data_IF_892512310618
#
_entry.id   IF_892512310618
#
_cell.length_a   1.000
_cell.length_b   1.000
_cell.length_c   1.000
_cell.angle_alpha   90.00
_cell.angle_beta   90.00
_cell.angle_gamma   90.00
#
_symmetry.space_group_name_H-M   'P 1'
#
loop_
_entity.id
_entity.type
_entity.pdbx_description
1 polymer ?
#
# COMPACT_ATOMS: atom_id res chain seq x y z
N UNK A 1 -31.60 -45.50 -13.85
CA UNK A 1 -31.22 -44.21 -15.32
C UNK A 1 -32.04 -44.75 -16.21
N UNK A 2 -32.47 -43.13 -16.49
CA UNK A 2 -33.41 -43.01 -17.52
C UNK A 2 -32.83 -43.68 -18.91
N UNK A 3 -33.59 -44.64 -19.55
CA UNK A 3 -33.45 -45.10 -20.91
C UNK A 3 -33.43 -44.38 -21.88
N UNK A 4 -31.77 -44.33 -22.55
CA UNK A 4 -31.77 -43.63 -24.15
C UNK A 4 -31.97 -44.66 -24.98
N UNK A 5 -33.10 -43.78 -26.04
CA UNK A 5 -33.14 -44.39 -27.05
C UNK A 5 -32.79 -43.49 -28.29
N UNK A 6 -32.26 -44.71 -29.40
CA UNK A 6 -31.80 -43.91 -30.47
C UNK A 6 -32.39 -43.28 -31.07
N UNK A 7 -31.99 -41.99 -32.15
CA UNK A 7 -32.52 -40.78 -32.49
C UNK A 7 -33.56 -41.64 -33.84
N UNK A 8 -33.11 -42.87 -34.83
CA UNK A 8 -33.73 -43.66 -35.45
C UNK A 8 -34.42 -44.48 -35.40
N UNK A 9 -34.64 -44.89 -33.64
CA UNK A 9 -35.91 -45.86 -33.08
C UNK A 9 -36.50 -44.68 -32.62
N UNK A 10 -36.49 -43.29 -32.66
CA UNK A 10 -37.59 -42.28 -32.20
C UNK A 10 -38.25 -41.30 -33.39
N UNK A 11 -37.74 -41.85 -34.39
CA UNK A 11 -37.78 -41.23 -35.81
C UNK A 11 -38.69 -42.13 -35.88
N UNK A 12 -38.84 -43.37 -36.61
CA UNK A 12 -39.55 -44.38 -36.73
C UNK A 12 -41.28 -44.67 -35.99
N UNK A 13 -41.13 -44.82 -35.07
CA UNK A 13 -42.13 -44.54 -33.26
C UNK A 13 -42.95 -43.73 -34.09
N UNK A 14 -42.47 -42.22 -34.41
CA UNK A 14 -43.06 -40.86 -34.30
C UNK A 14 -44.14 -40.93 -35.57
N UNK A 15 -42.81 -41.51 -36.81
CA UNK A 15 -43.80 -41.69 -37.73
C UNK A 15 -45.05 -42.63 -37.56
N UNK A 16 -44.71 -43.40 -37.18
CA UNK A 16 -46.17 -44.60 -36.64
C UNK A 16 -47.26 -43.82 -36.02
N UNK A 17 -46.69 -43.18 -35.23
CA UNK A 17 -48.18 -42.26 -33.74
C UNK A 17 -48.38 -40.75 -34.70
N UNK A 18 -47.72 -40.77 -36.06
CA UNK A 18 -48.31 -39.68 -36.72
C UNK A 18 -49.39 -40.37 -37.99
N UNK A 19 -48.84 -41.26 -38.57
CA UNK A 19 -50.07 -41.95 -39.28
C UNK A 19 -50.99 -42.59 -38.39
N UNK A 20 -50.95 -42.30 -37.57
CA UNK A 20 -52.74 -42.28 -36.66
C UNK A 20 -52.61 -43.55 -35.83
N UNK A 21 -51.88 -44.20 -35.93
CA UNK A 21 -51.67 -45.79 -34.91
C UNK A 21 -51.61 -45.12 -33.38
N UNK A 22 -52.46 -46.19 -32.86
CA UNK A 22 -52.46 -46.02 -30.67
C UNK A 22 -51.37 -46.21 -30.23
N UNK A 23 -51.20 -45.38 -29.19
CA UNK A 23 -50.02 -44.94 -28.61
C UNK A 23 -50.12 -46.42 -27.35
N UNK A 24 -51.02 -47.28 -27.06
CA UNK A 24 -51.61 -48.41 -26.57
C UNK A 24 -50.87 -49.10 -27.02
N UNK A 25 -50.57 -49.35 -28.56
CA UNK A 25 -50.41 -50.59 -29.22
C UNK A 25 -49.06 -50.45 -29.22
N UNK A 26 -48.21 -48.95 -29.96
CA UNK A 26 -47.30 -48.85 -30.03
C UNK A 26 -46.42 -49.10 -28.58
N UNK A 27 -46.95 -48.55 -27.69
CA UNK A 27 -45.99 -49.25 -25.80
C UNK A 27 -46.17 -50.51 -25.36
N UNK A 28 -47.28 -51.25 -26.02
CA UNK A 28 -47.17 -52.79 -26.00
C UNK A 28 -45.86 -53.59 -27.15
N UNK A 29 -45.66 -53.16 -28.25
CA UNK A 29 -45.10 -53.83 -29.03
C UNK A 29 -43.22 -53.05 -28.63
N UNK A 30 -43.46 -52.13 -28.36
CA UNK A 30 -41.87 -51.34 -28.07
C UNK A 30 -41.44 -51.18 -26.85
N UNK A 31 -42.53 -51.96 -25.74
CA UNK A 31 -42.25 -51.95 -24.22
C UNK A 31 -41.89 -50.34 -23.67
N UNK A 32 -42.19 -49.19 -24.62
CA UNK A 32 -41.94 -47.71 -23.97
C UNK A 32 -42.70 -47.54 -23.87
N UNK A 33 -43.02 -47.09 -22.44
CA UNK A 33 -43.98 -46.25 -21.51
C UNK A 33 -44.66 -44.77 -22.76
N UNK A 34 -46.13 -45.00 -22.35
CA UNK A 34 -47.02 -44.22 -23.32
C UNK A 34 -46.58 -42.84 -22.79
N UNK A 35 -46.67 -42.27 -21.84
CA UNK A 35 -45.32 -41.19 -21.65
C UNK A 35 -44.62 -40.25 -22.09
N UNK A 36 -44.07 -41.56 -22.29
CA UNK A 36 -42.51 -41.23 -22.75
C UNK A 36 -42.94 -40.78 -24.90
N UNK A 37 -43.95 -41.94 -25.21
CA UNK A 37 -44.86 -42.09 -26.62
C UNK A 37 -45.49 -40.30 -27.04
N UNK A 38 -45.92 -40.38 -25.67
CA UNK A 38 -47.00 -39.23 -25.95
C UNK A 38 -46.38 -37.84 -26.16
N UNK A 39 -44.99 -37.81 -25.26
CA UNK A 39 -43.99 -36.42 -24.64
C UNK A 39 -43.87 -36.36 -26.56
N UNK A 40 -43.46 -37.35 -27.29
CA UNK A 40 -42.17 -37.80 -28.29
C UNK A 40 -43.23 -37.04 -29.76
N UNK A 41 -44.67 -37.54 -29.58
CA UNK A 41 -46.30 -37.36 -30.41
C UNK A 41 -46.03 -35.68 -30.49
N UNK A 42 -45.94 -35.18 -29.10
CA UNK A 42 -46.16 -33.59 -29.23
C UNK A 42 -44.89 -32.62 -29.78
N UNK A 43 -43.73 -33.30 -29.26
CA UNK A 43 -43.03 -32.77 -29.76
C UNK A 43 -42.72 -32.71 -31.15
N UNK A 44 -43.11 -34.18 -32.03
CA UNK A 44 -43.03 -33.78 -33.30
C UNK A 44 -43.89 -32.97 -33.98
N UNK A 45 -45.04 -32.86 -33.14
CA UNK A 45 -46.21 -32.13 -33.40
C UNK A 45 -45.72 -30.41 -33.41
N UNK A 46 -45.29 -30.04 -32.80
CA UNK A 46 -44.47 -28.96 -32.71
C UNK A 46 -43.26 -28.87 -33.83
N UNK A 47 -42.48 -29.31 -33.71
CA UNK A 47 -41.05 -29.78 -34.71
C UNK A 47 -41.61 -29.94 -36.55
N UNK A 48 -43.17 -30.14 -36.33
CA UNK A 48 -43.82 -29.97 -37.63
C UNK A 48 -44.34 -29.11 -37.91
N UNK A 49 -44.79 -27.82 -36.91
CA UNK A 49 -44.98 -26.35 -36.81
C UNK A 49 -46.72 -26.88 -36.80
N UNK A 50 -47.25 -27.49 -36.41
CA UNK A 50 -48.76 -27.83 -36.55
C UNK A 50 -49.13 -27.67 -35.16
N UNK A 51 -48.25 -27.51 -33.78
CA UNK A 51 -48.86 -26.74 -32.75
C UNK A 51 -47.92 -25.48 -32.20
N UNK A 52 -47.93 -24.56 -31.83
CA UNK A 52 -47.37 -23.52 -31.18
C UNK A 52 -46.27 -24.23 -29.83
N UNK A 53 -44.51 -23.83 -29.98
CA UNK A 53 -43.61 -24.67 -29.08
C UNK A 53 -42.48 -23.82 -29.79
N UNK A 54 -41.21 -24.26 -29.01
CA UNK A 54 -39.80 -24.28 -29.69
C UNK A 54 -39.76 -25.49 -29.81
N UNK A 55 -39.05 -25.49 -31.26
CA UNK A 55 -38.94 -26.67 -32.01
C UNK A 55 -37.46 -27.40 -31.34
N UNK A 56 -37.44 -28.50 -31.62
CA UNK A 56 -36.12 -29.26 -30.60
C UNK A 56 -34.71 -28.70 -31.71
N UNK A 57 -34.89 -28.33 -32.54
CA UNK A 57 -33.53 -27.98 -32.88
C UNK A 57 -32.89 -26.48 -32.75
N UNK A 58 -34.21 -25.79 -32.69
CA UNK A 58 -33.82 -24.32 -31.35
C UNK A 58 -33.65 -24.44 -30.05
N UNK A 59 -34.52 -25.73 -29.37
CA UNK A 59 -33.40 -26.18 -28.02
C UNK A 59 -32.57 -26.34 -27.99
N UNK A 60 -31.99 -27.10 -28.73
CA UNK A 60 -30.68 -27.86 -28.79
C UNK A 60 -29.36 -26.69 -29.44
N UNK A 61 -29.88 -25.74 -30.32
CA UNK A 61 -29.00 -25.22 -30.31
C UNK A 61 -29.12 -23.94 -29.32
N UNK A 62 -29.99 -23.67 -28.69
CA UNK A 62 -30.12 -22.83 -27.06
C UNK A 62 -29.47 -23.22 -25.98
N UNK A 63 -29.46 -24.42 -25.99
CA UNK A 63 -28.81 -25.52 -25.48
C UNK A 63 -27.41 -25.16 -25.15
N UNK A 64 -26.69 -25.77 -26.72
CA UNK A 64 -25.18 -25.29 -26.93
C UNK A 64 -24.98 -23.68 -26.76
N UNK A 65 -25.86 -22.58 -26.89
CA UNK A 65 -25.55 -21.21 -26.72
C UNK A 65 -25.19 -21.23 -25.41
N UNK A 66 -26.05 -21.28 -24.66
CA UNK A 66 -25.91 -21.51 -22.87
C UNK A 66 -24.44 -22.11 -22.55
N UNK A 67 -24.23 -23.35 -23.28
CA UNK A 67 -22.82 -24.03 -22.38
C UNK A 67 -22.23 -23.22 -23.13
N UNK A 68 -21.76 -22.77 -24.14
CA UNK A 68 -20.84 -21.86 -25.02
C UNK A 68 -20.60 -20.57 -24.07
N UNK A 69 -21.98 -19.42 -23.93
CA UNK A 69 -22.04 -18.72 -23.32
C UNK A 69 -21.12 -18.81 -21.30
N UNK A 70 -21.30 -19.92 -20.65
CA UNK A 70 -21.04 -20.39 -19.40
C UNK A 70 -19.26 -20.13 -19.74
N UNK A 71 -19.25 -21.36 -20.99
CA UNK A 71 -17.97 -21.20 -21.11
C UNK A 71 -16.59 -20.10 -21.00
N UNK A 72 -17.59 -19.09 -22.34
CA UNK A 72 -17.16 -17.89 -22.29
C UNK A 72 -16.63 -16.68 -21.01
N UNK A 73 -17.87 -16.76 -20.30
CA UNK A 73 -17.56 -16.10 -19.13
C UNK A 73 -16.63 -16.79 -18.22
N UNK A 74 -16.84 -18.12 -17.90
CA UNK A 74 -15.49 -18.96 -17.09
C UNK A 74 -14.70 -18.30 -17.71
N UNK A 75 -13.90 -18.40 -18.41
CA UNK A 75 -12.37 -17.80 -19.90
C UNK A 75 -12.50 -16.13 -19.00
N UNK A 76 -13.63 -15.27 -19.69
CA UNK A 76 -13.17 -14.25 -19.07
C UNK A 76 -12.95 -13.83 -17.63
N UNK A 77 -14.24 -14.28 -16.70
CA UNK A 77 -13.31 -14.18 -15.39
C UNK A 77 -12.14 -14.95 -14.83
N UNK A 78 -11.52 -15.68 -15.51
CA UNK A 78 -10.09 -15.93 -15.21
C UNK A 78 -9.13 -15.37 -16.06
N UNK A 79 -9.81 -14.71 -17.06
CA UNK A 79 -8.63 -13.93 -17.54
C UNK A 79 -8.36 -12.41 -16.99
N UNK A 80 -9.27 -11.81 -16.43
CA UNK A 80 -9.62 -10.86 -15.34
C UNK A 80 -8.72 -10.86 -14.10
N UNK A 81 -9.28 -11.97 -13.31
CA UNK A 81 -8.36 -12.59 -11.78
C UNK A 81 -6.99 -12.89 -12.51
N UNK A 82 -6.60 -13.33 -13.64
CA UNK A 82 -5.03 -13.32 -13.83
C UNK A 82 -4.30 -12.18 -13.85
N UNK A 83 -5.04 -11.15 -15.16
CA UNK A 83 -4.77 -9.60 -15.37
C UNK A 83 -4.40 -9.00 -13.71
N UNK A 84 -5.64 -9.37 -13.37
CA UNK A 84 -5.20 -8.37 -11.30
C UNK A 84 -4.07 -9.08 -10.70
N UNK A 85 -4.04 -10.26 -10.95
CA UNK A 85 -3.01 -10.76 -10.37
C UNK A 85 -1.23 -10.54 -10.85
N UNK A 86 -1.36 -10.06 -12.10
CA UNK A 86 -0.42 -9.91 -12.85
C UNK A 86 0.16 -8.25 -12.54
N UNK A 87 -0.65 -7.29 -12.24
CA UNK A 87 -0.17 -6.42 -11.81
C UNK A 87 -0.05 -5.46 -13.02
N UNK A 88 -0.84 -6.18 -13.95
CA UNK A 88 -1.08 -5.16 -15.33
C UNK A 88 0.51 -5.06 -16.46
N UNK A 89 1.41 -6.61 -15.77
CA UNK A 89 2.25 -6.95 -16.66
C UNK A 89 2.32 -7.79 -17.81
N UNK A 90 3.06 -7.27 -18.46
CA UNK A 90 2.80 -7.99 -19.53
C UNK A 90 4.15 -9.52 -19.56
N UNK A 91 4.99 -9.14 -19.10
CA UNK A 91 5.80 -10.38 -18.87
C UNK A 91 6.25 -10.88 -17.35
N UNK A 92 5.71 -12.14 -17.08
CA UNK A 92 5.80 -12.25 -15.63
C UNK A 92 7.33 -13.04 -15.14
N UNK A 93 8.16 -12.72 -14.41
CA UNK A 93 9.42 -13.61 -14.09
C UNK A 93 8.60 -15.19 -13.40
N UNK A 94 9.79 -15.91 -14.41
CA UNK A 94 9.56 -17.44 -13.76
C UNK A 94 8.94 -17.41 -12.38
N UNK A 95 9.75 -16.61 -11.29
CA UNK A 95 9.61 -16.94 -9.96
C UNK A 95 8.44 -16.72 -9.06
N UNK A 96 7.42 -15.64 -10.29
CA UNK A 96 6.15 -15.27 -9.84
C UNK A 96 4.91 -16.03 -10.43
N UNK A 97 5.36 -16.90 -11.48
CA UNK A 97 4.27 -17.64 -12.00
C UNK A 97 3.43 -18.31 -11.20
N UNK A 98 4.42 -18.79 -10.45
CA UNK A 98 4.04 -20.26 -9.19
C UNK A 98 2.35 -19.34 -8.28
N UNK A 99 3.28 -18.34 -7.35
CA UNK A 99 2.27 -17.42 -6.86
C UNK A 99 0.69 -17.08 -7.71
N UNK A 100 1.00 -16.49 -8.74
CA UNK A 100 0.05 -16.25 -9.49
C UNK A 100 -0.95 -17.60 -9.73
N UNK A 101 -0.59 -19.01 -10.20
CA UNK A 101 -1.24 -20.08 -10.19
C UNK A 101 -1.91 -20.40 -8.64
N UNK A 102 -0.96 -20.59 -8.01
CA UNK A 102 -1.86 -20.66 -6.51
C UNK A 102 -2.89 -19.67 -6.06
N UNK A 103 -2.50 -18.10 -6.81
CA UNK A 103 -3.22 -17.17 -6.55
C UNK A 103 -5.08 -17.49 -6.96
N UNK A 104 -4.74 -18.17 -8.39
CA UNK A 104 -6.27 -18.27 -9.15
C UNK A 104 -6.42 -19.51 -8.86
N UNK A 105 -5.82 -20.64 -8.18
CA UNK A 105 -6.67 -21.97 -7.79
C UNK A 105 -7.24 -21.10 -5.92
N UNK A 106 -6.77 -20.52 -5.56
CA UNK A 106 -7.24 -19.86 -4.24
C UNK A 106 -8.43 -18.94 -4.74
N UNK A 107 -8.50 -18.36 -5.97
CA UNK A 107 -9.79 -17.77 -6.55
C UNK A 107 -11.17 -18.88 -7.18
N UNK A 108 -10.95 -19.74 -7.10
CA UNK A 108 -11.80 -20.96 -7.64
C UNK A 108 -11.46 -21.63 -8.90
N UNK A 109 -10.32 -20.83 -8.74
CA UNK A 109 -9.88 -21.45 -10.79
C UNK A 109 -9.67 -23.17 -10.96
N UNK A 110 -9.49 -23.94 -11.97
CA UNK A 110 -9.22 -25.47 -12.10
C UNK A 110 -7.88 -25.02 -12.44
N UNK A 111 -6.68 -25.88 -11.74
CA UNK A 111 -5.28 -25.98 -11.58
C UNK A 111 -5.01 -26.06 -12.83
N UNK A 112 -5.95 -26.81 -13.77
CA UNK A 112 -5.82 -26.77 -15.70
C UNK A 112 -5.47 -25.57 -16.15
N UNK A 113 -6.79 -24.76 -16.12
CA UNK A 113 -6.84 -23.52 -16.57
C UNK A 113 -6.19 -22.25 -16.16
N UNK A 114 -5.51 -22.31 -14.34
CA UNK A 114 -4.40 -21.55 -13.71
C UNK A 114 -3.46 -21.68 -14.55
N UNK A 115 -2.64 -22.87 -14.98
CA UNK A 115 -1.27 -23.66 -15.14
C UNK A 115 -1.34 -23.14 -16.85
N UNK A 116 -2.28 -22.93 -17.68
CA UNK A 116 -2.46 -22.70 -19.04
C UNK A 116 -1.90 -21.40 -19.43
N UNK A 117 -2.89 -20.56 -18.56
CA UNK A 117 -2.64 -18.96 -18.74
C UNK A 117 -1.12 -18.74 -18.63
N UNK A 118 -1.14 -18.64 -16.79
CA UNK A 118 0.32 -18.78 -16.18
C UNK A 118 1.67 -19.29 -17.16
N UNK A 119 1.44 -20.39 -18.12
CA UNK A 119 2.60 -20.53 -18.87
C UNK A 119 3.42 -21.82 -17.52
N UNK A 120 2.84 -22.19 -16.37
CA UNK A 120 3.44 -22.92 -15.38
C UNK A 120 2.65 -24.43 -15.73
N UNK A 121 4.26 -25.25 -16.37
CA UNK A 121 3.66 -26.83 -16.16
C UNK A 121 2.67 -27.37 -15.08
N UNK A 122 1.98 -28.37 -15.21
CA UNK A 122 1.86 -29.15 -13.89
C UNK A 122 2.24 -30.07 -13.28
N UNK A 123 3.53 -30.27 -14.19
CA UNK A 123 4.25 -30.93 -13.21
C UNK A 123 5.29 -30.51 -12.25
N UNK A 124 5.21 -29.24 -12.97
CA UNK A 124 6.32 -28.29 -12.20
C UNK A 124 5.45 -27.71 -10.64
N UNK A 125 4.55 -27.53 -11.08
CA UNK A 125 3.00 -26.84 -9.85
C UNK A 125 3.20 -28.35 -8.70
N UNK A 126 2.88 -29.62 -9.30
CA UNK A 126 3.01 -30.42 -8.36
C UNK A 126 4.42 -30.69 -7.27
N UNK A 127 5.42 -30.83 -8.38
CA UNK A 127 6.46 -31.14 -8.02
C UNK A 127 6.62 -29.87 -6.18
N UNK A 128 6.31 -28.52 -7.09
CA UNK A 128 6.46 -27.71 -5.42
C UNK A 128 6.06 -27.77 -4.34
N UNK A 129 4.60 -28.38 -4.63
CA UNK A 129 3.26 -29.32 -3.54
C UNK A 129 4.17 -30.14 -2.71
N UNK A 130 4.53 -30.86 -3.50
CA UNK A 130 4.96 -32.16 -2.72
C UNK A 130 6.79 -32.09 -2.16
N UNK A 131 7.33 -30.66 -2.40
CA UNK A 131 8.55 -30.67 -2.18
C UNK A 131 8.33 -30.39 -0.48
N UNK A 132 9.14 -30.69 0.42
CA UNK A 132 9.75 -30.37 1.41
C UNK A 132 9.87 -29.06 1.61
N UNK A 133 9.57 -28.29 2.73
CA UNK A 133 10.17 -27.04 2.77
C UNK A 133 11.53 -27.16 3.18
N UNK A 134 12.56 -26.62 2.32
CA UNK A 134 13.97 -26.71 2.33
C UNK A 134 14.39 -25.73 3.54
N UNK A 135 15.29 -26.69 4.69
CA UNK A 135 16.12 -26.80 5.58
C UNK A 135 16.43 -24.73 5.59
N UNK A 136 16.92 -24.74 4.93
CA UNK A 136 17.13 -22.94 4.84
C UNK A 136 15.46 -22.19 5.28
N UNK A 137 15.06 -22.59 4.80
CA UNK A 137 13.51 -21.93 4.80
C UNK A 137 12.78 -21.87 6.57
N UNK A 138 12.87 -23.25 6.69
CA UNK A 138 12.54 -23.79 8.07
C UNK A 138 13.31 -22.79 9.13
N UNK A 139 15.17 -22.85 9.24
CA UNK A 139 15.89 -22.00 9.30
C UNK A 139 15.50 -20.46 9.34
N UNK A 140 15.30 -20.02 8.28
CA UNK A 140 15.16 -18.50 8.51
C UNK A 140 13.72 -18.23 9.19
N UNK A 141 12.29 -19.26 9.20
CA UNK A 141 11.57 -19.14 9.96
C UNK A 141 11.56 -18.75 11.15
N UNK A 142 12.19 -20.05 12.15
CA UNK A 142 12.79 -19.85 13.08
C UNK A 142 13.23 -18.68 13.41
N UNK A 143 14.31 -18.13 12.94
CA UNK A 143 15.25 -16.79 13.10
C UNK A 143 14.40 -15.54 13.16
N UNK A 144 13.03 -15.72 12.44
CA UNK A 144 12.01 -14.79 12.07
C UNK A 144 10.99 -14.05 13.40
N UNK A 145 10.80 -15.85 14.04
CA UNK A 145 10.13 -16.06 15.61
C UNK A 145 11.37 -15.09 16.30
N UNK A 146 12.07 -15.97 16.45
CA UNK A 146 13.52 -15.10 17.57
C UNK A 146 13.31 -13.71 17.09
N UNK A 147 13.97 -13.41 16.34
CA UNK A 147 13.98 -12.08 15.80
C UNK A 147 12.79 -11.21 16.35
N UNK A 148 11.64 -11.32 16.28
CA UNK A 148 10.06 -10.73 16.77
C UNK A 148 10.30 -11.14 18.43
N UNK A 149 10.15 -12.19 18.84
CA UNK A 149 10.58 -12.05 20.59
C UNK A 149 11.65 -11.42 21.20
N UNK A 150 12.64 -11.33 20.61
CA UNK A 150 13.87 -10.23 21.17
C UNK A 150 13.04 -8.48 20.80
N UNK A 151 13.06 -8.55 19.57
CA UNK A 151 12.06 -7.00 19.72
C UNK A 151 11.09 -6.39 20.32
N UNK A 152 10.13 -7.57 20.33
CA UNK A 152 8.92 -7.63 21.96
C UNK A 152 9.47 -7.18 23.03
N UNK A 153 10.81 -7.73 23.46
CA UNK A 153 10.95 -7.89 24.88
C UNK A 153 11.87 -6.55 25.21
N UNK A 154 12.69 -5.95 23.88
CA UNK A 154 13.11 -4.85 23.58
C UNK A 154 12.02 -3.50 23.72
N UNK A 155 10.83 -4.24 23.74
CA UNK A 155 10.29 -2.95 23.70
C UNK A 155 9.89 -1.78 22.56
N UNK A 156 10.26 -2.73 21.52
CA UNK A 156 10.38 -1.93 20.39
C UNK A 156 12.05 -1.29 19.88
N UNK A 157 12.64 -1.29 20.72
CA UNK A 157 13.88 -0.40 20.81
C UNK A 157 15.31 -0.85 20.00
N UNK A 158 15.19 -1.96 20.01
CA UNK A 158 16.62 -2.75 19.16
C UNK A 158 16.53 -2.87 17.72
N UNK A 159 17.33 -2.44 17.34
CA UNK A 159 17.53 -2.57 15.71
C UNK A 159 18.22 -3.50 15.16
N UNK A 160 18.41 -3.74 13.85
CA UNK A 160 19.31 -4.81 13.25
C UNK A 160 20.57 -5.40 13.82
N UNK A 161 21.47 -3.93 14.58
CA UNK A 161 22.46 -4.63 14.98
C UNK A 161 22.45 -5.39 16.46
N UNK A 162 21.92 -4.82 16.99
CA UNK A 162 21.47 -4.68 18.75
C UNK A 162 20.38 -6.71 18.61
N UNK A 163 19.62 -6.82 17.75
CA UNK A 163 19.00 -8.19 17.31
C UNK A 163 19.86 -8.69 16.54
N UNK A 164 20.38 -8.50 15.96
CA UNK A 164 22.03 -9.55 15.29
C UNK A 164 22.95 -9.60 17.13
N UNK A 165 23.16 -8.87 17.84
CA UNK A 165 23.79 -9.09 18.85
C UNK A 165 23.14 -10.11 19.50
N UNK A 166 21.95 -10.27 20.20
CA UNK A 166 20.45 -10.74 20.91
C UNK A 166 20.57 -12.08 20.38
N UNK A 167 20.50 -12.29 19.34
CA UNK A 167 20.59 -13.66 18.48
C UNK A 167 21.74 -14.37 18.93
N UNK A 168 22.80 -13.83 19.07
CA UNK A 168 24.50 -14.49 19.31
C UNK A 168 24.25 -14.90 20.79
N UNK A 169 24.07 -14.27 21.44
CA UNK A 169 24.27 -13.95 22.60
C UNK A 169 23.30 -14.64 23.47
N UNK A 170 22.07 -14.48 23.27
CA UNK A 170 21.17 -14.95 24.10
C UNK A 170 20.75 -16.92 23.52
N UNK A 171 20.77 -16.79 22.23
CA UNK A 171 20.14 -17.98 21.52
C UNK A 171 21.33 -18.97 20.58
N UNK A 172 22.61 -18.45 20.68
CA UNK A 172 23.62 -19.13 20.04
C UNK A 172 23.61 -18.52 18.57
N UNK A 173 22.57 -18.16 17.31
CA UNK A 173 22.70 -18.12 16.46
C UNK A 173 23.24 -16.84 16.16
N UNK A 174 24.49 -17.26 15.49
CA UNK A 174 25.28 -16.63 14.36
C UNK A 174 24.55 -16.45 12.77
N UNK A 175 23.57 -15.15 13.08
CA UNK A 175 23.40 -14.85 12.01
C UNK A 175 23.64 -13.53 11.25
N UNK A 176 23.73 -13.57 9.55
CA UNK A 176 23.99 -12.26 9.02
C UNK A 176 23.39 -11.28 9.18
N UNK A 177 24.06 -9.72 9.65
CA UNK A 177 22.97 -8.67 9.42
C UNK A 177 22.44 -8.51 8.67
N UNK A 178 22.59 -8.69 7.05
CA UNK A 178 21.67 -8.83 6.13
C UNK A 178 20.44 -9.61 6.11
N UNK A 179 20.62 -10.42 6.54
CA UNK A 179 19.55 -11.68 6.85
C UNK A 179 18.29 -10.80 7.90
N UNK A 180 19.13 -10.46 9.16
CA UNK A 180 18.34 -9.86 9.93
C UNK A 180 17.68 -8.74 9.39
N UNK A 181 18.17 -7.96 8.50
CA UNK A 181 17.97 -6.67 8.43
C UNK A 181 16.87 -7.06 6.94
N UNK A 182 16.55 -8.16 6.25
CA UNK A 182 15.50 -8.76 5.57
C UNK A 182 14.27 -8.73 6.38
N UNK A 183 14.51 -9.75 7.15
CA UNK A 183 13.33 -9.88 8.07
C UNK A 183 12.69 -8.69 8.89
N UNK A 184 13.63 -8.12 9.98
CA UNK A 184 12.89 -7.20 10.33
C UNK A 184 12.38 -6.25 9.55
N UNK A 185 13.03 -5.89 7.86
CA UNK A 185 12.50 -5.21 6.87
C UNK A 185 10.85 -5.68 6.49
N UNK A 186 10.83 -7.15 6.43
CA UNK A 186 9.40 -7.79 5.80
C UNK A 186 8.58 -7.76 7.04
N UNK A 187 8.81 -7.51 8.47
CA UNK A 187 7.93 -7.58 9.68
C UNK A 187 7.23 -6.40 10.22
N UNK A 188 7.84 -5.39 9.22
CA UNK A 188 8.11 -3.57 9.52
C UNK A 188 8.49 -3.32 11.13
N UNK A 189 9.52 -4.01 11.23
CA UNK A 189 10.16 -3.81 12.79
C UNK A 189 11.61 -3.05 12.15
N UNK A 190 11.56 -1.74 13.48
CA UNK A 190 12.74 -0.74 13.38
C UNK A 190 12.75 -0.79 14.67
N UNK A 191 14.45 -0.48 14.69
CA UNK A 191 15.00 0.16 16.19
C UNK A 191 14.82 1.24 15.92
N UNK A 192 14.85 1.95 17.69
CA UNK A 192 15.04 3.44 17.52
C UNK A 192 16.62 4.30 17.32
N UNK A 193 16.43 5.35 16.88
CA UNK A 193 15.29 6.14 16.40
C UNK A 193 14.70 5.35 15.10
N UNK A 194 13.37 5.70 15.26
CA UNK A 194 12.26 5.24 14.54
C UNK A 194 13.63 6.18 13.20
N UNK A 195 13.60 5.95 11.69
CA UNK A 195 13.63 6.60 10.82
C UNK A 195 12.74 7.56 10.56
N UNK A 196 13.67 8.69 10.57
CA UNK A 196 12.42 10.11 10.60
C UNK A 196 11.79 9.73 9.30
N UNK A 197 10.72 10.16 9.28
CA UNK A 197 9.54 10.61 7.81
C UNK A 197 10.31 11.61 7.53
N UNK A 198 10.87 11.38 6.35
CA UNK A 198 11.81 12.33 5.57
C UNK A 198 10.63 13.59 5.44
N UNK A 199 11.01 15.22 6.17
CA UNK A 199 10.29 15.47 6.11
C UNK A 199 10.32 16.27 4.51
N UNK A 200 9.05 16.75 3.50
CA UNK A 200 9.16 17.02 2.63
C UNK A 200 10.03 18.29 2.40
N UNK A 201 10.85 18.30 1.54
CA UNK A 201 11.57 19.51 0.79
C UNK A 201 10.59 20.74 0.60
N UNK A 202 10.65 21.29 1.51
CA UNK A 202 9.58 22.77 1.48
C UNK A 202 9.87 23.56 0.26
N UNK A 203 9.99 23.24 -0.93
CA UNK A 203 10.05 23.88 -2.14
C UNK A 203 9.15 24.94 -2.65
N UNK A 204 8.92 25.66 -2.75
CA UNK A 204 7.74 26.70 -3.33
C UNK A 204 7.10 27.52 -1.66
N UNK A 205 7.59 27.50 -0.97
CA UNK A 205 6.82 28.73 0.24
C UNK A 205 7.56 29.43 0.60
N UNK A 206 6.64 30.83 0.10
CA UNK A 206 7.16 31.89 0.31
C UNK A 206 7.85 32.24 1.63
N UNK A 207 9.26 32.15 1.32
CA UNK A 207 9.89 32.67 2.84
C UNK A 207 10.25 33.91 2.55
N UNK A 208 10.36 35.11 2.92
CA UNK A 208 10.85 36.42 3.67
C UNK A 208 12.42 36.41 2.77
N UNK A 209 12.58 37.97 2.62
CA UNK A 209 13.88 37.63 1.81
C UNK A 209 14.82 37.90 2.52
N UNK A 210 15.96 37.00 2.58
CA UNK A 210 17.20 36.85 3.43
C UNK A 210 18.31 38.02 3.48
N UNK A 211 18.08 38.91 3.82
CA UNK A 211 18.90 40.22 3.95
C UNK A 211 20.46 39.75 3.53
N UNK A 212 20.67 38.80 5.19
CA UNK A 212 21.61 38.32 5.63
C UNK A 212 22.25 36.94 4.23
N UNK A 213 21.34 36.69 3.69
CA UNK A 213 22.17 35.80 2.33
C UNK A 213 23.07 34.33 3.60
N UNK A 214 22.36 34.11 4.52
CA UNK A 214 23.38 33.42 5.43
C UNK A 214 24.80 33.30 5.28
N UNK A 215 25.29 34.76 5.36
CA UNK A 215 26.64 35.38 5.60
C UNK A 215 26.06 36.05 6.98
N UNK A 216 26.55 34.84 8.47
CA UNK A 216 26.33 35.77 9.68
C UNK A 216 27.60 36.46 10.28
N UNK A 217 28.47 37.14 9.09
CA UNK A 217 29.95 37.77 9.25
C UNK A 217 29.72 39.34 9.05
N UNK A 218 29.74 40.09 10.35
CA UNK A 218 29.75 41.52 9.79
C UNK A 218 31.37 41.79 10.19
N UNK A 219 31.21 43.59 9.19
CA UNK A 219 32.93 43.89 9.28
C UNK A 219 32.89 45.08 10.23
N UNK A 220 31.94 45.27 10.70
CA UNK A 220 32.06 46.28 12.13
C UNK A 220 31.07 46.67 13.00
N UNK A 221 31.07 46.78 14.13
CA UNK A 221 30.35 47.03 15.49
C UNK A 221 28.74 46.96 14.78
N UNK A 222 27.85 46.66 15.14
CA UNK A 222 26.49 47.60 15.24
C UNK A 222 25.97 47.08 13.52
N UNK A 223 26.43 46.15 13.27
CA UNK A 223 25.97 46.12 11.36
C UNK A 223 25.11 45.34 11.19
N UNK A 224 25.28 43.70 12.09
CA UNK A 224 24.42 42.75 12.26
C UNK A 224 24.68 42.34 13.73
N UNK A 225 22.90 42.17 14.53
CA UNK A 225 22.45 41.31 15.46
C UNK A 225 22.32 40.43 15.07
N UNK A 226 22.18 39.23 16.38
CA UNK A 226 21.76 38.42 16.02
C UNK A 226 21.07 37.80 17.10
N UNK A 227 19.70 37.20 17.10
CA UNK A 227 19.09 36.70 18.39
C UNK A 227 18.65 35.84 18.50
N UNK A 228 18.17 34.67 19.76
CA UNK A 228 17.82 33.90 20.28
C UNK A 228 16.92 33.45 21.52
N UNK A 229 15.97 32.73 21.32
CA UNK A 229 15.55 32.38 22.35
C UNK A 229 15.94 30.95 23.19
N UNK A 230 16.49 31.26 24.02
CA UNK A 230 16.68 29.66 25.35
C UNK A 230 16.05 29.21 26.53
N UNK A 231 15.33 28.77 26.09
CA UNK A 231 14.90 28.18 27.66
C UNK A 231 15.68 27.42 28.93
N UNK A 232 15.68 27.89 29.65
CA UNK A 232 16.31 27.49 31.38
C UNK A 232 15.76 26.90 32.13
N UNK A 233 15.94 25.72 32.87
CA UNK A 233 15.50 25.31 34.14
C UNK A 233 15.26 26.07 35.14
N UNK A 234 14.30 26.19 35.64
CA UNK A 234 14.80 27.22 37.32
C UNK A 234 14.06 25.98 38.52
N UNK A 235 13.88 26.21 39.63
CA UNK A 235 13.50 25.80 40.72
C UNK A 235 11.91 25.67 40.28
N UNK A 236 11.47 26.85 40.25
CA UNK A 236 9.61 26.83 40.76
C UNK A 236 9.27 27.13 39.11
N UNK A 237 10.02 26.26 37.77
CA UNK A 237 9.64 26.55 36.61
C UNK A 237 10.75 26.84 35.69
N UNK A 238 9.99 27.13 34.62
CA UNK A 238 10.86 27.75 33.41
C UNK A 238 11.37 28.89 33.00
N UNK A 239 12.48 29.57 32.72
CA UNK A 239 12.57 30.82 32.19
C UNK A 239 13.02 30.86 30.84
N UNK A 240 12.60 31.69 30.18
CA UNK A 240 13.27 31.83 29.05
C UNK A 240 14.33 33.61 28.60
N UNK A 241 15.10 33.51 28.18
CA UNK A 241 16.51 34.38 28.00
C UNK A 241 16.32 34.73 26.29
N UNK A 242 15.67 35.80 26.02
CA UNK A 242 16.14 36.56 25.10
C UNK A 242 17.19 37.33 24.85
N UNK A 243 18.32 37.09 24.35
CA UNK A 243 19.53 37.51 24.60
C UNK A 243 19.86 37.89 22.62
N UNK A 244 20.64 39.35 22.64
CA UNK A 244 21.17 40.26 21.44
C UNK A 244 22.48 39.97 21.23
N UNK A 245 23.16 39.09 20.31
CA UNK A 245 24.35 39.58 20.03
C UNK A 245 24.71 40.22 18.99
N UNK A 246 26.17 41.24 18.87
CA UNK A 246 26.73 41.64 17.77
C UNK A 246 27.63 40.58 17.10
N UNK A 247 26.97 40.34 15.81
CA UNK A 247 27.98 39.20 15.20
C UNK A 247 29.44 39.59 14.79
N UNK A 248 29.48 41.10 14.51
CA UNK A 248 31.06 41.40 14.44
C UNK A 248 31.93 41.60 15.77
N UNK A 249 31.25 41.85 16.97
CA UNK A 249 31.88 41.53 18.73
C UNK A 249 32.18 40.61 19.08
N UNK A 250 31.11 39.78 19.20
CA UNK A 250 30.44 38.19 19.41
C UNK A 250 30.50 39.11 21.30
N UNK A 251 30.08 40.27 21.40
CA UNK A 251 29.10 40.27 22.65
C UNK A 251 27.77 40.60 22.52
N UNK A 252 27.57 40.11 23.75
CA UNK A 252 25.49 40.57 23.79
C UNK A 252 25.57 42.24 24.34
N UNK A 253 24.76 42.70 23.07
CA UNK A 253 24.21 44.18 23.68
C UNK A 253 22.75 44.01 24.53
N UNK A 254 22.16 43.24 24.60
CA UNK A 254 21.02 43.33 25.53
C UNK A 254 20.83 41.66 26.07
N UNK A 255 19.78 41.23 26.80
CA UNK A 255 19.23 40.47 26.81
C UNK A 255 18.19 40.25 28.22
N UNK A 256 17.02 39.81 27.63
CA UNK A 256 15.87 40.00 28.75
C UNK A 256 15.63 38.45 29.81
N UNK A 257 14.53 37.96 30.24
CA UNK A 257 14.13 37.06 31.02
C UNK A 257 12.85 37.10 31.27
N UNK A 258 11.79 36.01 31.21
CA UNK A 258 10.54 36.25 31.30
C UNK A 258 10.27 34.87 31.70
N UNK A 259 9.24 34.31 32.46
CA UNK A 259 8.82 32.98 33.02
C UNK A 259 8.04 32.54 31.23
N UNK A 260 7.69 33.58 30.24
CA UNK A 260 6.56 33.38 29.17
C UNK A 260 7.76 33.60 28.22
N UNK A 261 7.46 32.77 26.62
CA UNK A 261 8.19 32.86 25.87
C UNK A 261 7.43 33.65 24.35
N UNK A 262 7.32 35.16 24.65
CA UNK A 262 6.10 35.79 23.96
C UNK A 262 7.24 37.03 23.50
N UNK A 263 5.79 38.22 22.49
CA UNK A 263 6.63 39.36 21.75
C UNK A 263 7.18 40.37 22.56
N UNK A 264 6.72 39.83 23.72
CA UNK A 264 7.32 41.09 24.90
C UNK A 264 8.78 41.19 25.10
N UNK A 265 8.73 39.75 25.26
CA UNK A 265 10.52 39.41 25.83
C UNK A 265 11.03 39.45 24.99
N UNK A 266 10.82 39.59 23.20
CA UNK A 266 11.51 39.60 22.52
C UNK A 266 11.65 41.55 22.40
N UNK A 267 10.53 42.14 22.01
CA UNK A 267 10.50 43.72 22.23
C UNK A 267 11.38 43.58 23.46
N UNK A 268 11.08 43.93 24.50
CA UNK A 268 12.02 44.68 25.90
C UNK A 268 13.69 44.40 25.81
N UNK A 269 14.47 43.20 24.62
CA UNK A 269 15.66 43.31 24.40
C UNK A 269 15.86 43.66 23.05
N UNK A 270 15.38 44.42 22.16
CA UNK A 270 15.51 44.95 21.04
C UNK A 270 15.51 46.52 21.72
N UNK A 271 14.91 46.60 22.59
CA UNK A 271 14.71 48.01 23.06
C UNK A 271 15.93 48.28 23.57
N UNK A 272 16.05 47.31 24.48
CA UNK A 272 17.45 47.55 25.39
C UNK A 272 18.43 47.57 24.76
N UNK A 273 18.75 47.03 23.70
CA UNK A 273 19.84 46.76 22.64
C UNK A 273 20.29 48.25 21.85
N UNK A 274 18.76 48.92 21.94
CA UNK A 274 18.82 50.16 21.22
C UNK A 274 19.48 51.16 21.99
N UNK A 275 18.96 51.19 23.02
CA UNK A 275 19.14 52.45 23.97
C UNK A 275 20.18 51.80 24.69
N UNK A 276 21.02 50.82 24.99
CA UNK A 276 22.37 50.72 25.30
C UNK A 276 24.02 51.26 24.03
N UNK A 277 23.21 51.24 22.70
CA UNK A 277 24.50 51.68 21.98
C UNK A 277 24.19 53.06 21.08
N UNK A 278 25.19 53.70 21.24
CA UNK A 278 25.35 54.94 19.88
C UNK A 278 25.25 54.61 18.72
N UNK A 279 24.08 54.49 17.73
CA UNK A 279 24.53 53.83 16.52
C UNK A 279 24.50 55.02 15.21
N UNK A 280 26.10 54.72 14.50
CA UNK A 280 25.73 55.33 13.47
C UNK A 280 25.24 54.89 12.03
N UNK A 281 24.69 54.46 12.12
CA UNK A 281 23.92 53.49 10.70
C UNK A 281 22.91 52.52 10.86
N UNK A 282 22.30 51.84 9.94
CA UNK A 282 21.42 50.86 9.97
C UNK A 282 21.90 49.11 10.39
N UNK A 283 21.23 48.82 11.24
CA UNK A 283 21.72 47.55 11.93
C UNK A 283 20.53 46.85 11.16
N UNK A 284 21.18 45.43 11.41
CA UNK A 284 19.96 43.89 10.33
C UNK A 284 19.92 43.13 11.87
N UNK A 285 18.52 43.06 12.42
CA UNK A 285 18.51 42.11 13.04
C UNK A 285 18.17 41.16 12.63
N UNK A 286 18.81 39.52 13.41
CA UNK A 286 18.12 38.55 12.74
C UNK A 286 17.84 37.38 13.79
N UNK A 287 16.44 36.62 13.32
CA UNK A 287 15.99 36.17 14.33
C UNK A 287 15.89 34.77 13.62
N UNK A 288 16.06 33.43 14.55
CA UNK A 288 15.83 32.22 13.82
C UNK A 288 14.43 31.68 13.97
N UNK A 289 13.93 30.72 13.24
CA UNK A 289 12.56 30.62 13.11
C UNK A 289 12.40 29.47 14.40
N UNK A 290 11.58 30.48 15.51
CA UNK A 290 11.17 29.91 16.77
C UNK A 290 9.35 29.82 16.36
N UNK A 291 8.51 29.27 16.75
CA UNK A 291 6.76 29.08 16.82
C UNK A 291 6.44 30.05 17.78
N UNK A 292 6.55 31.36 18.11
CA UNK A 292 6.28 32.43 18.64
C UNK A 292 5.30 32.98 17.74
N UNK A 293 4.34 33.41 17.59
CA UNK A 293 3.50 34.21 17.17
C UNK A 293 3.26 35.27 17.11
N UNK A 294 4.15 36.06 15.66
CA UNK A 294 4.05 37.82 16.37
C UNK A 294 5.36 38.03 15.32
N UNK A 295 6.27 37.73 15.60
CA UNK A 295 7.69 37.51 14.33
C UNK A 295 7.72 36.33 13.35
N UNK A 296 7.04 36.30 13.19
CA UNK A 296 6.40 34.64 12.31
C UNK A 296 6.65 34.77 10.68
N UNK A 297 7.53 35.11 10.48
CA UNK A 297 8.33 35.58 8.94
C UNK A 297 9.74 35.81 9.42
N UNK A 298 10.76 35.33 8.39
CA UNK A 298 12.10 35.44 8.24
C UNK A 298 11.55 37.27 8.90
N UNK A 299 12.45 37.57 10.06
CA UNK A 299 11.82 39.53 9.93
C UNK A 299 13.55 39.67 10.38
N UNK A 300 13.99 39.61 9.39
CA UNK A 300 15.37 40.71 9.42
C UNK A 300 14.78 42.17 9.28
N UNK A 301 14.88 42.56 10.55
CA UNK A 301 14.46 44.30 10.58
C UNK A 301 15.87 45.03 10.44
N UNK A 302 15.56 46.17 9.37
CA UNK A 302 16.66 46.89 8.97
C UNK A 302 15.97 47.96 10.32
N UNK A 303 17.04 47.88 12.17
CA UNK A 303 16.51 48.68 12.60
C UNK A 303 17.00 50.39 12.20
N UNK A 304 16.29 51.94 11.47
CA UNK A 304 16.87 52.86 11.61
C UNK A 304 16.61 54.13 12.15
N UNK A 305 17.54 54.43 13.20
CA UNK A 305 17.27 55.50 14.09
C UNK A 305 16.86 54.35 15.43
N UNK A 306 15.86 55.20 16.18
CA UNK A 306 15.71 54.52 17.47
C UNK A 306 14.04 53.79 17.31
N UNK A 307 13.74 53.46 15.70
CA UNK A 307 12.45 52.24 15.61
C UNK A 307 12.96 51.57 14.71
N UNK A 308 11.95 50.36 14.70
CA UNK A 308 11.67 49.38 13.72
C UNK A 308 11.26 49.88 12.52
N UNK A 309 12.00 50.20 10.86
CA UNK A 309 11.52 50.30 10.49
C UNK A 309 10.62 49.27 9.81
N UNK A 310 8.90 49.08 9.54
CA UNK A 310 8.08 48.26 9.04
C UNK A 310 8.16 48.61 7.49
N UNK A 311 8.07 47.27 7.00
CA UNK A 311 7.83 47.62 5.95
C UNK A 311 6.44 46.53 5.41
#
# INVERSE_FOLDING_TARGET
MPRQYSSSVRRQIVARLRSGESVAVVAAETGICQATLFRWKHQALIDAGVIEGTPSVEADELAAAHKRIAQLEAELALTRDACALFDEQAVVPPKRRRAITEGLIARGHSARSACRITGLTRSLLQYHRRRPVPDREVRRLIVADTITEIYQRSRGTYGRKRVRAALLADYEMNVNHKLVNSIMSEHGLYGLPRPGRRKPNLIGVDTPVDLVNRRFTASRPNELWCTDITEHPARDGKVYCCAILDCFSRMIVARTFSTTADTALVNNAVNMAVESRNRSGSTILHADHGTQGGFNRLSQHRLVGARLAGR
#
